data_IF_868599476713
#
_entry.id   IF_868599476713
#
_cell.length_a   1.000
_cell.length_b   1.000
_cell.length_c   1.000
_cell.angle_alpha   90.00
_cell.angle_beta   90.00
_cell.angle_gamma   90.00
#
_symmetry.space_group_name_H-M   'P 1'
#
loop_
_entity.id
_entity.type
_entity.pdbx_description
1 polymer ?
#
# COMPACT_ATOMS: atom_id res chain seq x y z
N UNK A 1 -3.64 -11.62 -16.00
CA UNK A 1 -2.39 -11.02 -15.56
C UNK A 1 -2.80 -10.43 -14.23
N UNK A 2 -2.37 -10.53 -13.01
CA UNK A 2 -2.30 -9.76 -11.58
C UNK A 2 -2.43 -8.40 -11.63
N UNK A 3 -2.93 -7.44 -10.69
CA UNK A 3 -3.43 -6.26 -10.38
C UNK A 3 -2.34 -5.72 -9.27
N UNK A 4 -1.43 -4.48 -9.50
CA UNK A 4 -1.12 -3.93 -7.75
C UNK A 4 -2.31 -3.25 -7.81
N UNK A 5 -2.72 -3.25 -6.25
CA UNK A 5 -3.73 -2.26 -5.71
C UNK A 5 -2.30 -1.59 -4.41
N UNK A 6 -2.71 -0.33 -4.95
CA UNK A 6 -1.99 1.24 -3.66
C UNK A 6 -2.72 0.61 -2.52
N UNK A 7 -2.47 0.68 -1.30
CA UNK A 7 -3.42 1.45 -0.22
C UNK A 7 -2.16 2.59 0.52
N UNK A 8 -2.94 3.62 0.36
CA UNK A 8 -2.40 4.81 1.40
C UNK A 8 -3.24 5.62 2.17
N UNK A 9 -2.47 5.59 3.13
CA UNK A 9 -3.64 6.93 3.77
C UNK A 9 -3.10 8.31 3.17
N UNK A 10 -3.69 9.24 3.03
CA UNK A 10 -3.64 10.61 2.33
C UNK A 10 -4.25 11.47 3.09
N UNK A 11 -3.21 12.92 3.27
CA UNK A 11 -3.73 13.86 3.98
C UNK A 11 -4.70 14.79 2.41
N UNK A 12 -5.45 15.53 2.75
CA UNK A 12 -5.70 16.91 1.73
C UNK A 12 -4.47 17.61 1.07
N UNK A 13 -3.74 17.16 1.08
CA UNK A 13 -2.57 18.18 0.22
C UNK A 13 -1.94 17.26 -0.28
N UNK A 14 -2.10 15.45 -0.02
CA UNK A 14 -1.23 14.55 -0.98
C UNK A 14 -0.83 13.43 -0.17
N UNK A 15 0.23 14.36 1.25
CA UNK A 15 1.29 14.15 2.23
C UNK A 15 0.95 12.02 2.25
N UNK A 16 1.41 11.20 2.11
CA UNK A 16 1.76 9.78 2.56
C UNK A 16 2.44 9.59 3.86
N UNK A 17 3.66 10.42 4.09
CA UNK A 17 4.53 9.76 5.01
C UNK A 17 3.95 9.65 6.44
N UNK A 18 4.87 8.78 7.12
CA UNK A 18 4.79 8.08 8.27
C UNK A 18 2.91 8.43 8.90
N UNK A 19 2.29 7.55 8.76
CA UNK A 19 0.65 8.06 8.75
C UNK A 19 0.44 8.24 10.33
N UNK A 20 1.09 8.71 11.43
CA UNK A 20 0.87 8.99 12.93
C UNK A 20 -0.16 9.57 12.89
N UNK A 21 -0.25 10.45 11.83
CA UNK A 21 -1.19 11.77 12.00
C UNK A 21 -2.87 11.44 11.65
N UNK A 22 -2.81 9.70 11.63
CA UNK A 22 -3.63 9.32 11.35
C UNK A 22 -4.62 8.93 12.61
N UNK A 23 -4.20 8.79 13.75
CA UNK A 23 -4.38 8.23 15.18
C UNK A 23 -5.59 8.55 15.58
N UNK A 24 -5.39 10.40 15.64
CA UNK A 24 -6.69 11.11 15.88
C UNK A 24 -8.14 10.68 15.93
N UNK A 25 -7.95 10.50 14.44
CA UNK A 25 -9.16 10.23 13.85
C UNK A 25 -9.72 8.85 14.24
N UNK A 26 -9.09 7.65 14.64
CA UNK A 26 -9.31 6.20 15.07
C UNK A 26 -9.82 5.81 13.72
N UNK A 27 -10.25 4.31 13.52
CA UNK A 27 -9.94 3.46 12.67
C UNK A 27 -11.65 2.99 12.57
N UNK A 28 -12.51 3.11 11.86
CA UNK A 28 -13.61 3.22 11.42
C UNK A 28 -14.16 1.51 10.91
N UNK A 29 -15.48 0.85 12.05
CA UNK A 29 -15.08 -0.34 11.29
C UNK A 29 -15.23 -0.64 9.51
N UNK A 30 -16.19 0.19 9.13
CA UNK A 30 -15.93 -0.17 7.68
C UNK A 30 -15.18 0.53 6.91
N UNK A 31 -14.08 1.28 7.41
CA UNK A 31 -12.91 1.14 6.82
C UNK A 31 -11.65 -0.17 6.46
N UNK A 32 -11.93 -0.81 8.06
CA UNK A 32 -11.55 -2.29 8.36
C UNK A 32 -12.23 -3.51 7.20
N UNK A 33 -13.44 -3.50 7.11
CA UNK A 33 -14.30 -4.00 5.99
C UNK A 33 -13.94 -3.52 4.81
N UNK A 34 -13.71 -2.67 4.11
CA UNK A 34 -12.96 -2.42 3.06
C UNK A 34 -11.26 -2.90 3.08
N UNK A 35 -10.61 -2.31 4.02
CA UNK A 35 -9.18 -3.39 4.19
C UNK A 35 -8.99 -4.73 3.68
N UNK A 36 -10.36 -5.10 4.71
CA UNK A 36 -10.32 -6.91 4.56
C UNK A 36 -10.98 -7.29 3.46
N UNK A 37 -11.53 -6.83 2.84
CA UNK A 37 -11.86 -6.81 1.48
C UNK A 37 -10.70 -7.08 0.32
N UNK A 38 -10.16 -6.03 0.40
CA UNK A 38 -8.56 -5.76 -0.44
C UNK A 38 -7.68 -6.76 -0.28
N UNK A 39 -7.06 -6.48 0.92
CA UNK A 39 -6.14 -8.06 1.48
C UNK A 39 -6.93 -9.13 1.09
N UNK A 40 -8.01 -9.48 1.31
CA UNK A 40 -8.57 -10.89 1.13
C UNK A 40 -8.75 -11.57 -0.16
N UNK A 41 -8.62 -10.13 -1.23
CA UNK A 41 -8.78 -10.60 -2.80
C UNK A 41 -6.91 -11.22 -3.72
N UNK A 42 -5.97 -10.41 -2.73
CA UNK A 42 -4.58 -10.15 -2.63
C UNK A 42 -3.65 -11.83 -2.43
N UNK A 43 -2.57 -11.69 -3.29
CA UNK A 43 -2.22 -12.69 -3.37
C UNK A 43 -0.44 -12.97 -2.80
N UNK A 44 -0.24 -11.94 -3.17
CA UNK A 44 0.93 -11.42 -2.18
C UNK A 44 1.16 -9.51 -1.84
N UNK A 45 2.02 -9.53 -1.15
CA UNK A 45 2.34 -8.19 -0.85
C UNK A 45 3.08 -7.65 -1.08
N UNK A 46 3.71 -6.60 -1.83
CA UNK A 46 4.78 -6.08 -2.46
C UNK A 46 4.94 -4.87 -1.31
N UNK A 47 6.66 -4.59 -1.07
CA UNK A 47 6.90 -3.57 0.02
C UNK A 47 8.27 -3.26 -0.74
N UNK A 48 8.47 -1.90 -0.46
CA UNK A 48 9.96 -1.02 -0.45
C UNK A 48 10.50 -0.95 1.02
N UNK A 49 11.58 -1.64 0.88
CA UNK A 49 12.90 -1.77 2.45
C UNK A 49 11.97 -0.93 3.53
N UNK A 50 11.87 0.48 3.66
CA UNK A 50 11.66 1.14 4.64
C UNK A 50 10.52 -0.08 5.28
N UNK A 51 9.29 0.36 4.42
CA UNK A 51 8.01 -0.09 5.20
C UNK A 51 8.53 -1.36 5.60
N UNK A 52 8.58 -2.33 4.61
CA UNK A 52 9.36 -4.02 5.10
C UNK A 52 10.23 -3.48 6.44
N UNK A 53 10.60 -2.49 7.09
CA UNK A 53 11.53 -2.50 7.83
C UNK A 53 10.64 -2.02 9.33
N UNK A 54 9.54 -1.17 8.82
CA UNK A 54 8.64 -0.90 9.72
C UNK A 54 7.53 -1.91 10.19
N UNK A 55 7.04 -2.69 9.02
CA UNK A 55 5.95 -4.03 9.18
C UNK A 55 6.72 -4.83 10.21
N UNK A 56 7.62 -5.28 9.72
CA UNK A 56 8.62 -6.50 10.60
C UNK A 56 8.68 -6.29 12.01
N UNK A 57 8.69 -5.38 12.52
CA UNK A 57 9.23 -4.96 13.60
C UNK A 57 7.20 -5.08 14.43
N UNK A 58 6.25 -4.57 13.31
CA UNK A 58 5.28 -4.33 14.53
C UNK A 58 4.26 -5.61 14.13
N UNK A 59 4.23 -6.13 13.22
CA UNK A 59 3.61 -7.70 12.49
C UNK A 59 3.67 -9.03 13.22
N UNK A 60 4.80 -9.31 13.45
CA UNK A 60 5.35 -11.05 13.26
C UNK A 60 4.65 -11.64 15.23
N UNK A 61 4.68 -10.20 16.44
CA UNK A 61 4.07 -10.67 16.86
C UNK A 61 2.55 -10.31 17.56
N UNK A 62 1.77 -10.01 16.60
CA UNK A 62 0.18 -9.65 16.54
C UNK A 62 -0.42 -10.86 16.42
N UNK A 63 -1.73 -11.28 16.87
CA UNK A 63 -2.12 -12.14 16.52
C UNK A 63 -3.42 -11.96 15.90
N UNK A 64 -4.41 -12.76 15.28
CA UNK A 64 -5.76 -12.17 15.04
C UNK A 64 -6.81 -11.80 15.87
N UNK A 65 -6.04 -11.80 17.06
CA UNK A 65 -7.83 -11.30 18.06
C UNK A 65 -7.34 -9.97 18.30
N UNK A 66 -5.96 -9.56 18.45
CA UNK A 66 -5.19 -8.35 18.67
C UNK A 66 -5.66 -7.68 17.44
N UNK A 67 -5.43 -7.94 16.12
CA UNK A 67 -5.76 -7.08 14.79
C UNK A 67 -5.99 -7.81 13.65
N UNK A 68 -7.22 -8.00 13.12
CA UNK A 68 -7.88 -8.87 12.14
C UNK A 68 -7.34 -9.61 10.89
N UNK A 69 -6.49 -7.93 10.70
CA UNK A 69 -5.01 -8.00 9.72
C UNK A 69 -3.88 -8.90 9.57
N UNK A 70 -3.58 -8.83 10.80
CA UNK A 70 -2.21 -10.06 11.31
C UNK A 70 -2.10 -11.35 10.85
N UNK A 71 -2.75 -11.85 10.14
CA UNK A 71 -2.53 -13.14 9.36
C UNK A 71 -2.44 -13.36 8.31
N UNK A 72 -2.80 -11.72 7.67
CA UNK A 72 -2.53 -11.53 6.29
C UNK A 72 -1.19 -11.26 6.23
N UNK A 73 -0.79 -10.13 6.78
CA UNK A 73 0.40 -10.02 7.07
C UNK A 73 1.52 -10.40 7.36
N UNK A 74 1.06 -11.89 7.93
CA UNK A 74 2.61 -12.43 8.72
C UNK A 74 2.51 -13.80 7.67
N UNK A 75 1.29 -14.55 6.90
CA UNK A 75 1.23 -15.49 6.21
C UNK A 75 1.29 -15.43 5.04
N UNK A 76 1.18 -13.61 4.26
CA UNK A 76 0.88 -14.16 3.05
C UNK A 76 2.54 -13.55 2.55
N UNK A 77 3.00 -13.74 1.55
CA UNK A 77 4.36 -14.06 1.00
C UNK A 77 4.88 -12.29 0.69
N UNK A 78 5.80 -12.14 1.44
CA UNK A 78 6.03 -10.48 1.34
C UNK A 78 7.09 -10.11 0.29
N UNK A 79 7.13 -9.73 -0.58
CA UNK A 79 8.35 -9.32 -1.73
C UNK A 79 8.44 -8.16 -1.43
N UNK A 80 10.23 -8.35 -1.51
CA UNK A 80 11.30 -6.81 -1.05
C UNK A 80 11.77 -6.09 -2.10
N UNK A 81 11.15 -5.06 -2.72
CA UNK A 81 12.03 -4.25 -3.55
C UNK A 81 13.22 -3.34 -2.62
N UNK A 82 14.40 -3.98 -3.06
CA UNK A 82 15.54 -3.41 -2.13
C UNK A 82 16.61 -3.85 -2.96
N UNK A 83 17.55 -2.87 -3.13
CA UNK A 83 19.04 -3.73 -3.75
C UNK A 83 20.14 -3.60 -2.38
N UNK A 84 19.89 -3.49 -1.36
CA UNK A 84 20.68 -3.51 -0.37
C UNK A 84 20.25 -4.24 1.40
N UNK A 85 18.72 -4.97 0.78
CA UNK A 85 18.04 -5.56 2.33
C UNK A 85 18.83 -7.11 2.40
N UNK A 86 19.72 -7.09 3.21
CA UNK A 86 20.08 -9.06 3.29
C UNK A 86 19.33 -9.17 4.64
N UNK A 87 19.24 -10.56 4.85
CA UNK A 87 19.13 -11.53 5.68
C UNK A 87 17.54 -10.84 6.78
N UNK A 88 16.31 -10.82 5.62
CA UNK A 88 14.91 -10.72 5.86
C UNK A 88 14.50 -11.66 7.16
N UNK A 89 14.42 -10.85 8.24
CA UNK A 89 14.03 -11.91 9.05
C UNK A 89 12.61 -12.34 9.54
N UNK A 90 11.55 -11.29 8.78
CA UNK A 90 10.02 -11.85 8.99
C UNK A 90 9.72 -12.78 7.76
N UNK A 91 9.13 -13.97 8.80
CA UNK A 91 8.39 -15.16 7.69
C UNK A 91 7.84 -14.71 6.60
N UNK A 92 8.25 -16.12 5.62
CA UNK A 92 7.45 -15.55 4.28
C UNK A 92 8.06 -14.01 3.77
N UNK A 93 8.92 -13.91 3.45
CA UNK A 93 10.26 -12.60 3.17
C UNK A 93 10.70 -12.90 1.87
N UNK A 94 10.82 -12.65 0.55
CA UNK A 94 11.36 -12.67 -0.61
C UNK A 94 12.14 -11.21 -0.74
N UNK A 95 13.31 -11.20 -0.88
CA UNK A 95 14.32 -10.01 -1.71
C UNK A 95 14.05 -10.22 -2.99
N UNK A 96 13.39 -9.36 -3.98
CA UNK A 96 13.77 -9.21 -5.50
C UNK A 96 14.14 -8.79 -5.84
N UNK A 97 15.14 -7.70 -5.11
CA UNK A 97 16.41 -6.91 -5.77
C UNK A 97 15.85 -5.11 -6.04
N UNK A 98 16.77 -4.65 -6.81
CA UNK A 98 16.48 -3.13 -6.94
C UNK A 98 15.38 -2.71 -7.71
N UNK A 99 14.55 -1.92 -7.65
CA UNK A 99 13.30 -1.63 -8.76
C UNK A 99 13.86 -2.09 -9.62
N UNK A 100 12.88 -2.68 -10.27
CA UNK A 100 12.99 -3.08 -12.13
C UNK A 100 11.88 -3.39 -12.63
N UNK A 101 10.92 -2.36 -13.47
CA UNK A 101 9.53 -2.48 -14.10
C UNK A 101 9.35 -3.92 -14.57
N UNK A 102 10.81 -4.66 -15.38
CA UNK A 102 9.87 -5.82 -15.61
C UNK A 102 9.92 -6.72 -14.90
N UNK A 103 10.47 -6.55 -13.65
CA UNK A 103 10.56 -7.64 -12.58
C UNK A 103 9.31 -7.10 -11.78
N UNK A 104 8.69 -6.29 -11.99
CA UNK A 104 7.67 -6.46 -11.41
C UNK A 104 6.17 -6.95 -12.21
N UNK A 105 6.48 -6.76 -13.34
CA UNK A 105 5.37 -7.27 -14.24
C UNK A 105 5.05 -8.72 -14.57
N UNK A 106 6.50 -9.17 -14.09
CA UNK A 106 6.46 -11.04 -13.92
C UNK A 106 5.86 -11.27 -13.15
N UNK A 107 6.42 -10.80 -11.66
CA UNK A 107 5.99 -10.85 -10.36
C UNK A 107 4.61 -10.81 -10.74
N UNK A 108 3.75 -9.85 -11.01
CA UNK A 108 2.48 -9.43 -11.18
C UNK A 108 1.78 -11.05 -11.90
N UNK A 109 2.19 -11.37 -13.25
CA UNK A 109 2.29 -12.58 -14.09
C UNK A 109 1.47 -13.59 -13.08
N UNK A 110 3.25 -13.98 -12.32
CA UNK A 110 3.38 -15.39 -11.72
C UNK A 110 2.13 -15.52 -10.66
N UNK A 111 2.48 -14.21 -9.77
CA UNK A 111 1.44 -14.29 -7.63
C UNK A 111 0.20 -13.77 -8.17
N UNK A 112 -0.08 -12.89 -9.28
CA UNK A 112 -1.77 -12.92 -9.74
C UNK A 112 -1.72 -10.70 -8.78
N UNK A 113 -3.16 -10.92 -8.08
CA UNK A 113 -3.09 -9.69 -7.57
C UNK A 113 -2.41 -9.26 -6.34
N UNK A 114 -1.70 -8.01 -5.68
CA UNK A 114 -0.84 -8.07 -5.05
C UNK A 114 -0.94 -6.60 -4.17
N UNK A 115 -1.05 -6.96 -3.07
CA UNK A 115 -1.37 -5.52 -2.11
C UNK A 115 0.12 -4.83 -1.87
N UNK A 116 -0.26 -3.54 -2.05
CA UNK A 116 1.22 -2.67 -1.74
C UNK A 116 0.47 -1.49 -0.93
N UNK A 117 1.54 -1.29 0.23
CA UNK A 117 1.29 -0.03 1.26
C UNK A 117 2.87 0.31 1.37
N UNK A 118 3.28 0.62 0.75
CA UNK A 118 4.22 1.71 0.14
C UNK A 118 5.80 0.56 0.16
N UNK A 119 7.00 1.46 0.29
CA UNK A 119 6.96 2.86 1.04
C UNK A 119 7.04 3.88 -0.55
N UNK A 120 6.89 4.98 -0.28
CA UNK A 120 6.47 6.28 -0.76
C UNK A 120 7.28 5.99 -2.11
N UNK A 121 8.25 5.88 -1.92
CA UNK A 121 9.30 5.88 -3.38
C UNK A 121 9.00 4.86 -4.40
N UNK A 122 8.90 3.33 -3.48
CA UNK A 122 8.27 2.53 -4.58
C UNK A 122 6.99 2.75 -5.20
N UNK A 123 6.02 3.26 -4.23
CA UNK A 123 4.47 3.41 -5.16
C UNK A 123 4.85 4.62 -6.07
N UNK A 124 6.06 5.85 -5.78
CA UNK A 124 5.75 7.06 -6.97
C UNK A 124 6.61 6.14 -8.35
N UNK A 125 7.70 4.99 -7.97
CA UNK A 125 7.86 4.44 -9.33
C UNK A 125 6.95 3.56 -9.99
N UNK A 126 6.18 3.27 -9.01
CA UNK A 126 5.06 2.03 -9.64
C UNK A 126 4.00 3.23 -10.76
N UNK A 127 3.64 4.14 -9.96
CA UNK A 127 2.93 5.52 -10.47
C UNK A 127 3.45 5.51 -11.58
N UNK A 128 4.46 5.79 -11.71
CA UNK A 128 5.29 6.83 -12.69
C UNK A 128 5.71 5.65 -14.07
N UNK A 129 5.95 4.87 -13.84
CA UNK A 129 5.74 2.94 -14.81
C UNK A 129 4.58 2.45 -15.21
N UNK A 130 3.30 3.67 -14.86
CA UNK A 130 1.79 2.74 -14.81
C UNK A 130 1.79 1.32 -14.44
N UNK A 131 2.34 1.11 -13.33
CA UNK A 131 2.25 -0.33 -12.52
C UNK A 131 1.25 -0.07 -11.75
N UNK A 132 0.92 0.84 -11.43
CA UNK A 132 -0.45 0.86 -10.27
C UNK A 132 -1.73 0.93 -10.93
N UNK A 133 -2.52 -0.03 -10.90
CA UNK A 133 -3.25 -0.69 -11.65
C UNK A 133 -4.76 0.01 -10.51
N UNK A 134 -4.28 0.35 -9.77
CA UNK A 134 -5.66 1.01 -8.57
C UNK A 134 -5.02 1.50 -7.54
N UNK A 135 -5.79 2.61 -6.73
CA UNK A 135 -5.48 2.95 -5.77
C UNK A 135 -6.53 3.05 -4.93
N UNK A 136 -6.53 2.51 -3.62
CA UNK A 136 -7.10 2.50 -2.21
C UNK A 136 -6.87 3.54 -1.52
N UNK A 137 -7.45 4.89 -1.88
CA UNK A 137 -6.76 5.56 -0.82
C UNK A 137 -8.11 6.38 0.08
N UNK A 138 -7.40 6.76 1.45
CA UNK A 138 -8.04 6.86 2.52
C UNK A 138 -7.96 8.89 3.41
N UNK A 139 -8.62 9.42 2.19
CA UNK A 139 -8.16 11.04 2.28
C UNK A 139 -8.73 11.44 3.55
N UNK A 140 -7.78 11.65 4.45
CA UNK A 140 -8.40 11.76 5.57
C UNK A 140 -8.15 13.95 5.58
N UNK A 141 -8.89 14.09 6.45
CA UNK A 141 -9.42 15.79 6.58
C UNK A 141 -8.61 16.97 7.19
N UNK A 142 -7.54 16.71 7.16
CA UNK A 142 -6.22 17.30 7.49
C UNK A 142 -5.17 17.41 6.43
N UNK A 143 -4.64 18.89 6.51
CA UNK A 143 -3.12 18.67 5.57
C UNK A 143 -1.73 18.83 5.82
N UNK A 144 -0.89 18.16 5.82
CA UNK A 144 0.49 18.39 6.48
C UNK A 144 1.41 19.89 6.34
N UNK A 145 0.88 20.40 5.06
CA UNK A 145 1.75 21.31 4.52
C UNK A 145 3.29 21.12 4.15
N UNK A 146 4.01 19.79 4.71
CA UNK A 146 5.25 19.50 4.31
C UNK A 146 4.89 17.74 4.16
N UNK A 147 5.82 17.60 3.55
CA UNK A 147 6.32 15.71 3.43
C UNK A 147 5.92 15.14 2.05
N UNK A 148 6.60 13.93 2.28
CA UNK A 148 6.50 13.29 0.74
C UNK A 148 4.53 13.18 0.06
N UNK A 149 4.64 13.68 -1.02
CA UNK A 149 3.52 13.43 -1.70
C UNK A 149 3.25 12.00 -2.92
N UNK A 150 1.74 11.61 -2.74
CA UNK A 150 2.13 9.93 -3.02
C UNK A 150 2.40 9.88 -4.87
N UNK A 151 1.86 11.29 -5.65
CA UNK A 151 2.12 11.40 -7.33
C UNK A 151 3.55 12.22 -7.27
N UNK A 152 4.16 11.47 -8.12
CA UNK A 152 5.82 11.66 -8.77
C UNK A 152 5.26 13.32 -9.56
N UNK A 153 6.06 14.26 -9.55
CA UNK A 153 6.37 15.38 -10.20
C UNK A 153 6.32 15.48 -11.81
N UNK A 154 5.69 15.66 -12.66
CA UNK A 154 5.81 15.61 -13.92
C UNK A 154 5.50 14.80 -14.64
N UNK A 155 4.63 14.01 -13.99
CA UNK A 155 4.44 12.40 -14.62
C UNK A 155 2.69 12.49 -14.37
N UNK A 156 2.29 13.08 -15.41
CA UNK A 156 0.52 13.04 -15.74
C UNK A 156 -0.20 11.59 -15.70
N UNK A 157 -1.14 11.07 -15.14
CA UNK A 157 -1.74 9.90 -14.82
C UNK A 157 -3.43 10.50 -14.88
N UNK A 158 -3.89 9.37 -15.52
CA UNK A 158 -5.72 9.56 -15.43
C UNK A 158 -6.07 8.20 -14.85
N UNK A 159 -7.14 8.94 -14.08
CA UNK A 159 -7.72 7.55 -13.32
C UNK A 159 -9.30 7.79 -13.33
N UNK A 160 -10.12 6.28 -13.33
CA UNK A 160 -11.33 6.57 -13.47
C UNK A 160 -12.14 6.13 -11.75
N UNK A 161 -12.73 7.04 -11.40
CA UNK A 161 -13.68 6.62 -9.95
C UNK A 161 -13.80 5.38 -9.70
N UNK A 162 -13.68 4.41 -9.54
CA UNK A 162 -14.35 3.13 -9.26
C UNK A 162 -15.49 3.31 -7.99
N UNK A 163 -14.82 3.70 -6.77
CA UNK A 163 -15.83 3.72 -5.28
C UNK A 163 -15.56 5.09 -4.54
N UNK A 164 -16.43 5.88 -3.94
CA UNK A 164 -16.38 6.58 -3.13
C UNK A 164 -16.77 6.57 -1.99
N UNK A 165 -16.32 6.58 -0.79
CA UNK A 165 -17.42 6.33 0.62
C UNK A 165 -16.69 7.02 1.65
N UNK A 166 -17.84 7.96 2.05
CA UNK A 166 -17.46 8.92 3.52
C UNK A 166 -17.75 7.66 4.75
N UNK A 167 -16.81 8.17 5.63
CA UNK A 167 -17.20 7.86 7.46
C UNK A 167 -17.22 8.35 8.30
N UNK A 168 -17.58 8.07 9.03
CA UNK A 168 -17.97 8.99 10.29
C UNK A 168 -17.27 9.64 10.98
N UNK A 169 -15.87 9.66 11.02
CA UNK A 169 -14.38 10.13 11.49
C UNK A 169 -13.80 11.24 10.70
N UNK A 170 -14.54 11.51 9.48
CA UNK A 170 -13.94 12.04 8.57
C UNK A 170 -13.39 11.94 7.08
N UNK A 171 -13.01 10.86 7.44
CA UNK A 171 -12.32 9.97 6.12
C UNK A 171 -13.27 9.82 4.88
N UNK A 172 -12.77 9.83 3.79
CA UNK A 172 -12.92 9.71 2.41
C UNK A 172 -12.00 8.33 2.00
N UNK A 173 -13.00 7.82 1.89
CA UNK A 173 -12.13 6.25 1.37
C UNK A 173 -12.46 6.26 -0.32
N UNK A 174 -11.59 6.06 -0.93
CA UNK A 174 -11.05 6.63 -2.80
C UNK A 174 -10.68 5.37 -3.07
N UNK A 175 -10.97 4.48 -4.32
CA UNK A 175 -10.58 3.57 -4.88
C UNK A 175 -10.56 4.42 -6.67
N UNK A 176 -9.55 4.38 -7.17
CA UNK A 176 -9.20 4.67 -8.65
C UNK A 176 -8.53 3.96 -9.34
N UNK A 177 -9.21 3.33 -10.75
CA UNK A 177 -8.27 2.53 -11.52
C UNK A 177 -7.84 3.57 -12.19
N UNK A 178 -6.42 2.86 -13.10
CA UNK A 178 -5.98 3.99 -13.72
C UNK A 178 -6.80 3.56 -15.20
N UNK A 179 -6.39 4.99 -15.37
CA UNK A 179 -6.96 4.69 -17.49
C UNK A 179 -5.67 4.45 -17.89
N UNK A 180 -5.59 4.37 -19.30
CA UNK A 180 -4.49 4.38 -20.19
C UNK A 180 -4.16 5.92 -20.92
#
# INVERSE_FOLDING_TARGET
MGSLHVHEFISLDGVIDTPTWTFPYGFAEQMGQRLAALTGKSKGILLGRTTYQMFSQAWPNRTAAEDPGAPFFNDTTKYVVSGTLTDPTWQNTEVIGAYDPDTIRRLKEEVGDLYVSGSGTLVRSLIADGLADELHLYLYPLTRGEGPKLFPEGVPSTYALGTCESYPNGVVYLNYKRTE
#
